data_IF_260716851893
#
_entry.id   IF_260716851893
#
_cell.length_a   1.000
_cell.length_b   1.000
_cell.length_c   1.000
_cell.angle_alpha   90.00
_cell.angle_beta   90.00
_cell.angle_gamma   90.00
#
_symmetry.space_group_name_H-M   'P 1'
#
loop_
_entity.id
_entity.type
_entity.pdbx_description
1 polymer ?
#
# COMPACT_ATOMS: atom_id res chain seq x y z
N UNK A 1 6.77 -13.90 -14.72
CA UNK A 1 5.82 -13.09 -16.05
C UNK A 1 4.55 -12.99 -15.01
N UNK A 2 4.01 -11.43 -15.49
CA UNK A 2 2.63 -11.78 -15.11
C UNK A 2 1.47 -12.61 -16.07
N UNK A 3 0.36 -12.72 -15.08
CA UNK A 3 -0.56 -13.63 -15.57
C UNK A 3 -1.40 -13.48 -17.37
N UNK A 4 -1.61 -11.97 -17.25
CA UNK A 4 -1.83 -11.17 -18.34
C UNK A 4 -0.83 -10.60 -19.12
N UNK A 5 -0.59 -10.17 -20.44
CA UNK A 5 0.54 -9.47 -21.35
C UNK A 5 0.52 -7.96 -20.96
N UNK A 6 1.48 -7.27 -20.65
CA UNK A 6 1.83 -6.63 -20.34
C UNK A 6 2.25 -5.26 -21.39
N UNK A 7 2.04 -4.00 -21.33
CA UNK A 7 2.14 -2.83 -22.32
C UNK A 7 3.26 -2.46 -21.51
N UNK A 8 4.67 -2.73 -22.10
CA UNK A 8 5.98 -2.09 -21.40
C UNK A 8 6.16 -0.57 -21.72
N UNK A 9 7.02 0.01 -21.08
CA UNK A 9 6.93 1.26 -21.19
C UNK A 9 7.75 1.72 -22.89
N UNK A 10 8.44 1.19 -23.03
CA UNK A 10 8.89 1.23 -24.96
C UNK A 10 7.51 0.74 -26.25
N UNK A 11 6.90 0.05 -25.64
CA UNK A 11 5.45 -0.18 -26.51
C UNK A 11 4.28 0.64 -26.20
N UNK A 12 4.51 1.19 -25.42
CA UNK A 12 3.55 2.32 -25.10
C UNK A 12 3.36 3.43 -26.49
N UNK A 13 2.07 4.22 -26.38
CA UNK A 13 1.97 4.72 -27.77
C UNK A 13 0.46 5.37 -26.76
N UNK A 14 0.54 6.90 -27.52
CA UNK A 14 -1.03 7.38 -27.58
C UNK A 14 -1.41 7.89 -25.85
N UNK A 15 -2.26 7.50 -25.57
CA UNK A 15 -2.83 7.80 -24.21
C UNK A 15 -1.97 7.09 -23.17
N UNK A 16 -1.39 5.94 -23.34
CA UNK A 16 -0.47 5.06 -22.53
C UNK A 16 1.08 5.45 -22.38
N UNK A 17 1.54 5.99 -23.52
CA UNK A 17 3.09 6.72 -23.23
C UNK A 17 2.63 8.17 -22.64
N UNK A 18 1.89 8.65 -22.29
CA UNK A 18 1.81 10.01 -22.00
C UNK A 18 1.41 9.70 -20.34
N UNK A 19 0.69 8.66 -19.78
CA UNK A 19 0.52 8.45 -17.86
C UNK A 19 1.59 7.87 -17.90
N UNK A 20 2.61 7.02 -18.61
CA UNK A 20 3.23 6.27 -18.38
C UNK A 20 4.74 7.43 -18.06
N UNK A 21 5.20 8.76 -18.99
CA UNK A 21 6.08 9.62 -18.87
C UNK A 21 5.24 10.13 -17.19
N UNK A 22 4.26 10.63 -16.75
CA UNK A 22 3.68 10.74 -15.19
C UNK A 22 4.07 9.82 -14.58
N UNK A 23 4.37 8.63 -14.77
CA UNK A 23 4.54 7.42 -13.77
C UNK A 23 5.42 7.81 -13.37
N UNK A 24 6.87 7.45 -14.59
CA UNK A 24 8.25 7.67 -14.74
C UNK A 24 8.68 9.14 -13.70
N UNK A 25 8.25 10.31 -13.91
CA UNK A 25 8.69 10.98 -13.09
C UNK A 25 8.42 10.75 -11.58
N UNK A 26 7.13 10.56 -11.03
CA UNK A 26 6.68 10.05 -9.94
C UNK A 26 7.50 8.90 -8.93
N UNK A 27 8.04 7.79 -9.88
CA UNK A 27 8.75 6.39 -9.83
C UNK A 27 9.78 6.44 -9.86
N UNK A 28 10.57 7.81 -10.84
CA UNK A 28 11.97 7.39 -11.60
C UNK A 28 11.87 6.06 -12.86
N UNK A 29 10.77 4.79 -13.26
CA UNK A 29 10.39 3.94 -13.85
C UNK A 29 8.65 3.93 -14.06
N UNK A 30 8.54 2.69 -14.78
CA UNK A 30 7.38 2.63 -14.60
C UNK A 30 7.43 1.21 -14.16
N UNK A 31 6.62 0.83 -12.71
CA UNK A 31 6.40 -0.15 -12.04
C UNK A 31 5.36 -1.16 -12.86
N UNK A 32 5.98 -2.49 -12.37
CA UNK A 32 5.21 -4.03 -13.05
C UNK A 32 3.75 -3.16 -12.73
N UNK A 33 3.10 -3.06 -11.54
CA UNK A 33 2.00 -2.29 -11.47
C UNK A 33 1.20 -1.87 -12.42
N UNK A 34 1.71 -0.70 -12.83
CA UNK A 34 1.19 0.60 -13.53
C UNK A 34 1.09 0.16 -14.97
N UNK A 35 2.45 -0.82 -15.30
CA UNK A 35 2.62 -1.52 -16.88
C UNK A 35 1.58 -2.66 -17.24
N UNK A 36 1.08 -3.23 -16.20
CA UNK A 36 0.03 -4.42 -16.15
C UNK A 36 -1.21 -3.85 -16.78
N UNK A 37 -1.64 -2.58 -15.89
CA UNK A 37 -2.73 -1.79 -16.53
C UNK A 37 -2.51 -0.91 -17.84
N UNK A 38 -1.63 -1.06 -18.40
CA UNK A 38 -1.49 -0.22 -19.83
C UNK A 38 -2.91 0.09 -20.73
N UNK A 39 -3.56 -1.21 -20.49
CA UNK A 39 -5.24 -0.71 -21.54
C UNK A 39 -5.65 0.02 -21.15
N UNK A 40 -5.64 0.50 -19.66
CA UNK A 40 -6.74 1.48 -19.11
C UNK A 40 -5.66 2.30 -18.48
N UNK A 41 -4.96 3.86 -19.35
CA UNK A 41 -4.14 4.73 -18.72
C UNK A 41 -5.01 5.84 -17.69
N UNK A 42 -6.57 5.75 -18.07
CA UNK A 42 -7.57 6.57 -17.24
C UNK A 42 -7.93 6.03 -16.04
N UNK A 43 -7.68 4.88 -15.80
CA UNK A 43 -7.23 3.97 -14.27
C UNK A 43 -6.12 4.09 -13.76
N UNK A 44 -4.96 4.33 -14.40
CA UNK A 44 -3.60 4.68 -13.92
C UNK A 44 -3.66 5.66 -13.77
N UNK A 45 -3.91 6.98 -14.23
CA UNK A 45 -3.94 7.95 -13.68
C UNK A 45 -4.88 8.29 -12.60
N UNK A 46 -6.25 8.06 -12.55
CA UNK A 46 -6.81 8.22 -11.09
C UNK A 46 -5.45 6.99 -10.05
N UNK A 47 -5.30 6.12 -10.21
CA UNK A 47 -4.74 5.51 -9.12
C UNK A 47 -3.29 6.12 -9.00
N UNK A 48 -2.89 6.42 -9.53
CA UNK A 48 -1.57 7.73 -9.20
C UNK A 48 -2.41 8.94 -8.16
N UNK A 49 -3.09 9.60 -9.05
CA UNK A 49 -3.89 10.76 -7.89
C UNK A 49 -4.77 10.46 -6.47
N UNK A 50 -5.21 8.99 -6.76
CA UNK A 50 -5.56 8.90 -5.47
C UNK A 50 -4.80 7.90 -4.36
N UNK A 51 -3.62 7.32 -5.01
CA UNK A 51 -2.80 6.78 -3.71
C UNK A 51 -1.58 8.17 -3.93
N UNK A 52 -1.44 8.85 -4.11
CA UNK A 52 -0.62 10.11 -3.70
C UNK A 52 -1.29 10.56 -2.97
N UNK A 53 -2.86 11.39 -2.97
CA UNK A 53 -3.39 11.64 -2.19
C UNK A 53 -3.28 10.99 -0.74
N UNK A 54 -3.32 9.34 -0.73
CA UNK A 54 -3.76 8.78 0.25
C UNK A 54 -2.35 8.73 0.99
N UNK A 55 -1.14 8.43 0.36
CA UNK A 55 -0.06 7.95 0.98
C UNK A 55 0.55 9.72 1.62
N UNK A 56 1.18 10.76 0.77
CA UNK A 56 1.26 11.99 1.74
C UNK A 56 1.11 11.90 2.74
N UNK A 57 2.25 12.76 3.85
CA UNK A 57 1.79 13.25 5.05
C UNK A 57 0.44 13.86 4.79
N UNK A 58 -0.44 13.55 6.46
CA UNK A 58 -1.02 14.37 6.27
C UNK A 58 -1.83 14.52 7.67
N UNK A 59 -2.89 13.53 8.44
CA UNK A 59 -3.57 13.47 9.52
C UNK A 59 -2.51 11.97 9.65
N UNK A 60 -2.14 11.09 9.48
CA UNK A 60 -1.57 10.28 9.03
C UNK A 60 0.08 10.56 8.94
N UNK A 61 1.14 10.63 9.55
CA UNK A 61 2.24 10.33 9.13
C UNK A 61 2.29 9.26 8.10
N UNK A 62 3.17 9.52 6.75
CA UNK A 62 3.22 8.79 5.41
C UNK A 62 3.73 7.26 6.21
N UNK A 63 5.30 7.33 6.83
CA UNK A 63 5.46 5.98 7.58
C UNK A 63 5.19 5.43 7.85
N UNK A 64 3.97 5.88 8.76
CA UNK A 64 2.81 5.02 9.80
C UNK A 64 2.04 4.51 8.21
N UNK A 65 1.27 5.05 7.44
CA UNK A 65 0.79 4.72 6.39
C UNK A 65 1.51 3.49 5.48
N UNK A 66 3.19 3.51 5.23
CA UNK A 66 3.60 2.83 5.04
C UNK A 66 3.76 1.37 6.07
N UNK A 67 3.87 1.66 7.39
CA UNK A 67 4.10 0.60 8.19
C UNK A 67 2.46 -0.50 8.06
N UNK A 68 1.34 0.27 8.20
CA UNK A 68 -0.27 -0.22 7.46
C UNK A 68 0.01 -1.37 6.28
N UNK A 69 0.84 -0.27 5.09
CA UNK A 69 1.31 -1.50 4.26
C UNK A 69 1.84 -2.50 4.11
N UNK A 70 2.35 -2.87 4.80
CA UNK A 70 3.54 -3.88 5.18
C UNK A 70 2.57 -4.86 6.28
N UNK A 71 1.80 -4.77 6.81
CA UNK A 71 1.19 -5.50 7.73
C UNK A 71 -0.38 -5.87 6.76
N UNK A 72 -0.93 -4.83 6.03
CA UNK A 72 -1.74 -5.46 5.12
C UNK A 72 -1.78 -6.44 4.01
N UNK A 73 -0.05 -6.12 3.29
CA UNK A 73 0.44 -7.09 2.23
C UNK A 73 1.20 -8.41 2.53
N UNK A 74 1.48 -8.20 4.26
CA UNK A 74 2.18 -9.65 4.95
C UNK A 74 0.74 -10.58 4.95
N UNK A 75 0.13 -9.63 5.44
CA UNK A 75 -1.58 -10.59 5.44
C UNK A 75 -1.72 -11.42 4.48
N UNK A 76 -1.49 -10.70 3.16
CA UNK A 76 -2.28 -11.20 1.80
C UNK A 76 -1.40 -11.54 0.96
N UNK A 77 0.19 -12.28 1.84
CA UNK A 77 1.13 -12.50 0.69
C UNK A 77 1.40 -12.04 -0.21
N UNK A 78 1.47 -10.93 -0.34
CA UNK A 78 1.59 -10.08 -1.57
C UNK A 78 3.43 -9.56 -1.99
N UNK A 79 4.04 -10.72 -1.98
CA UNK A 79 5.40 -10.42 -2.43
C UNK A 79 6.19 -8.88 -2.90
N UNK A 80 4.92 -8.29 -4.21
CA UNK A 80 5.69 -7.14 -4.67
C UNK A 80 5.40 -5.79 -3.75
N UNK A 81 4.25 -5.88 -3.34
CA UNK A 81 3.57 -4.76 -2.37
C UNK A 81 4.91 -4.94 -1.13
N UNK A 82 5.20 -6.49 -0.62
CA UNK A 82 6.01 -6.10 0.55
C UNK A 82 7.63 -5.52 0.09
N UNK A 83 7.62 -6.31 -1.25
CA UNK A 83 9.29 -5.33 -1.53
C UNK A 83 9.47 -3.90 -1.57
N UNK A 84 8.30 -3.77 -2.35
CA UNK A 84 7.71 -2.28 -2.76
C UNK A 84 8.39 -1.39 -1.59
N UNK A 85 7.35 -2.11 -0.60
CA UNK A 85 6.93 -0.71 1.02
C UNK A 85 7.98 -0.79 1.37
N UNK A 86 8.66 -2.05 1.30
CA UNK A 86 9.80 -2.20 2.02
C UNK A 86 11.02 -0.77 2.10
N UNK A 87 10.91 -0.72 0.76
CA UNK A 87 12.00 -0.06 -0.03
C UNK A 87 11.48 1.42 0.52
N UNK A 88 10.48 2.00 0.62
CA UNK A 88 9.64 3.08 0.26
C UNK A 88 10.03 3.50 1.49
N UNK A 89 9.44 2.29 2.62
CA UNK A 89 10.12 2.89 4.44
C UNK A 89 11.35 2.77 4.96
N UNK A 90 12.46 1.58 4.11
CA UNK A 90 13.48 2.26 4.10
C UNK A 90 14.52 3.88 3.68
N UNK A 91 13.40 4.51 2.69
CA UNK A 91 13.64 5.72 2.29
C UNK A 91 13.01 6.77 2.90
N UNK A 92 12.50 6.39 4.24
CA UNK A 92 11.94 7.57 5.14
C UNK A 92 12.60 7.18 6.37
N UNK A 93 13.71 6.69 6.44
CA UNK A 93 14.89 6.17 7.25
C UNK A 93 14.17 5.37 7.99
N UNK A 94 13.20 4.17 8.18
CA UNK A 94 12.79 3.04 8.92
C UNK A 94 13.93 2.32 8.85
N UNK A 95 14.19 1.11 9.60
CA UNK A 95 14.81 0.28 9.71
C UNK A 95 14.26 -1.14 9.41
N UNK A 96 15.34 -1.52 8.13
CA UNK A 96 14.55 -2.54 7.21
C UNK A 96 14.43 -3.62 7.98
N UNK A 97 15.04 -4.42 9.64
CA UNK A 97 14.32 -5.11 10.01
C UNK A 97 12.95 -5.16 10.75
N UNK A 98 12.61 -3.90 11.15
CA UNK A 98 11.62 -3.36 11.26
C UNK A 98 10.29 -3.68 10.48
N UNK A 99 10.92 -3.22 9.41
CA UNK A 99 9.92 -3.67 8.06
C UNK A 99 9.54 -5.25 7.68
N UNK A 100 10.33 -5.94 7.87
CA UNK A 100 10.46 -7.08 7.41
C UNK A 100 9.70 -7.89 8.45
N UNK A 101 9.49 -7.82 9.99
CA UNK A 101 8.86 -8.10 11.57
C UNK A 101 7.51 -7.68 10.90
N UNK A 102 7.27 -6.41 10.51
CA UNK A 102 5.95 -5.86 9.92
C UNK A 102 5.15 -6.78 8.83
N UNK A 103 5.81 -7.71 8.24
CA UNK A 103 5.64 -8.21 6.94
C UNK A 103 5.06 -9.60 7.25
N UNK A 104 5.99 -10.17 8.57
CA UNK A 104 5.87 -11.76 8.78
C UNK A 104 4.94 -12.18 9.97
N UNK A 105 5.20 -11.04 10.64
CA UNK A 105 4.73 -11.36 12.04
C UNK A 105 4.76 -9.84 12.98
N UNK A 106 3.85 -9.21 12.38
CA UNK A 106 3.55 -7.36 12.67
C UNK A 106 3.22 -7.81 14.29
N UNK A 107 2.71 -8.50 15.26
CA UNK A 107 2.04 -8.58 16.73
C UNK A 107 3.85 -8.48 17.47
N UNK A 108 4.81 -9.07 16.94
CA UNK A 108 5.70 -9.29 17.33
C UNK A 108 7.03 -8.03 17.19
N UNK A 109 6.74 -7.12 15.98
CA UNK A 109 7.18 -5.90 15.62
C UNK A 109 7.22 -4.86 17.06
N UNK A 110 8.65 -4.08 16.68
CA UNK A 110 9.31 -3.28 18.04
C UNK A 110 8.32 -1.90 17.07
N UNK A 111 7.01 -1.86 17.72
CA UNK A 111 6.33 -0.90 17.54
C UNK A 111 5.79 -0.12 19.00
N UNK A 112 5.63 1.01 18.85
CA UNK A 112 4.47 1.60 20.29
C UNK A 112 2.73 0.92 20.22
N UNK A 113 2.09 0.81 21.54
CA UNK A 113 1.05 0.42 21.56
C UNK A 113 0.19 0.79 20.94
N UNK A 114 0.24 2.69 20.57
CA UNK A 114 -1.05 3.22 19.51
C UNK A 114 -0.27 2.60 18.37
N UNK A 115 0.30 2.05 18.03
CA UNK A 115 0.84 2.05 16.11
C UNK A 115 0.18 0.72 16.41
N UNK A 116 0.48 -0.30 17.22
CA UNK A 116 0.41 -1.52 17.23
C UNK A 116 -1.59 -1.70 17.13
N UNK A 117 -2.30 -0.71 17.91
CA UNK A 117 -3.39 -0.99 18.03
C UNK A 117 -4.37 -0.86 16.44
N UNK A 118 -3.66 0.22 16.03
CA UNK A 118 -3.36 0.63 14.41
C UNK A 118 -3.42 -0.48 13.76
N UNK A 119 -2.25 -1.27 13.76
CA UNK A 119 -2.01 -2.61 12.85
C UNK A 119 -3.29 -3.49 13.40
N UNK A 120 -3.53 -4.12 14.31
CA UNK A 120 -4.53 -4.80 15.12
C UNK A 120 -5.91 -4.53 14.37
N UNK A 121 -6.56 -3.19 14.00
CA UNK A 121 -6.87 -2.45 13.25
C UNK A 121 -7.57 -3.03 11.86
N UNK A 122 -6.06 -3.04 11.27
CA UNK A 122 -6.04 -2.96 9.87
C UNK A 122 -5.94 -4.44 9.98
N UNK A 123 -5.65 -5.35 10.33
CA UNK A 123 -5.32 -7.19 10.08
C UNK A 123 -6.84 -6.66 10.15
N UNK A 124 -7.55 -6.54 10.99
CA UNK A 124 -9.19 -7.03 11.49
C UNK A 124 -9.83 -6.76 9.80
N UNK A 125 -9.57 -5.50 9.72
CA UNK A 125 -10.61 -4.68 8.13
C UNK A 125 -9.89 -5.38 7.20
N UNK A 126 -8.69 -5.87 7.39
CA UNK A 126 -8.41 -6.78 6.25
C UNK A 126 -9.01 -8.27 5.70
N UNK A 127 -9.04 -9.04 7.06
CA UNK A 127 -9.50 -11.17 7.24
C UNK A 127 -11.08 -10.61 7.11
N UNK A 128 -11.19 -9.42 8.11
CA UNK A 128 -12.93 -9.49 8.73
C UNK A 128 -13.37 -8.67 8.47
N UNK A 129 -13.41 -8.16 7.39
CA UNK A 129 -14.03 -6.16 7.28
C UNK A 129 -15.86 -6.12 7.68
N UNK A 130 -16.94 -7.29 7.80
CA UNK A 130 -17.85 -7.47 7.96
C UNK A 130 -17.68 -7.60 9.73
N UNK A 131 -17.09 -7.21 10.51
CA UNK A 131 -17.20 -7.91 11.96
C UNK A 131 -16.24 -6.37 12.32
N UNK A 132 -16.01 -5.25 11.56
CA UNK A 132 -15.73 -4.14 12.44
C UNK A 132 -17.00 -3.46 12.78
N UNK A 133 -16.55 -3.20 14.02
CA UNK A 133 -17.40 -2.27 14.96
C UNK A 133 -17.28 -1.31 15.47
N UNK A 134 -18.00 -0.29 16.60
CA UNK A 134 -17.61 0.75 16.94
C UNK A 134 -16.59 0.91 18.24
N UNK A 135 -16.94 -0.52 19.01
CA UNK A 135 -15.88 -0.42 19.97
C UNK A 135 -14.24 -1.16 19.01
N UNK A 136 -13.92 -1.18 18.02
CA UNK A 136 -12.33 -1.18 17.33
C UNK A 136 -12.11 0.56 16.99
N UNK A 137 -12.72 1.41 16.60
CA UNK A 137 -12.25 2.62 16.34
C UNK A 137 -12.53 3.67 18.04
N UNK A 138 -13.58 2.85 18.45
CA UNK A 138 -13.43 3.43 20.31
C UNK A 138 -11.93 3.08 20.56
N UNK A 139 -11.55 1.61 20.37
CA UNK A 139 -10.20 1.36 20.79
C UNK A 139 -9.14 2.14 20.46
N UNK A 140 -9.16 2.62 19.45
CA UNK A 140 -7.90 3.32 18.82
C UNK A 140 -7.85 4.66 19.12
N UNK A 141 -9.43 5.19 19.71
CA UNK A 141 -9.50 6.75 20.31
C UNK A 141 -8.47 6.72 21.70
N UNK A 142 -8.96 5.58 22.15
CA UNK A 142 -8.16 5.19 23.30
C UNK A 142 -6.36 4.68 23.61
N UNK A 143 -6.09 4.99 22.55
CA UNK A 143 -4.90 5.17 22.21
C UNK A 143 -4.39 6.26 21.74
N UNK A 144 -5.19 7.85 21.61
CA UNK A 144 -4.71 8.37 21.29
C UNK A 144 -4.92 9.08 19.52
N UNK A 145 -5.73 8.17 18.40
CA UNK A 145 -5.53 8.57 17.66
C UNK A 145 -6.95 8.95 17.27
N UNK A 146 -7.51 10.14 16.83
CA UNK A 146 -8.46 11.33 16.04
C UNK A 146 -8.98 10.34 15.07
N UNK A 147 -10.38 11.11 14.83
CA UNK A 147 -10.91 10.35 13.80
C UNK A 147 -10.10 10.90 12.56
N UNK A 148 -9.39 11.52 11.92
CA UNK A 148 -9.40 12.13 10.67
C UNK A 148 -7.72 10.87 10.30
N UNK A 149 -7.26 10.39 11.81
CA UNK A 149 -5.78 9.40 11.85
C UNK A 149 -6.80 8.13 11.20
N UNK A 150 -7.56 8.08 12.06
CA UNK A 150 -8.57 6.70 12.11
C UNK A 150 -9.07 6.51 10.12
N UNK A 151 -9.34 7.40 9.55
CA UNK A 151 -9.84 7.76 8.77
C UNK A 151 -8.81 7.37 7.63
N UNK A 152 -7.37 8.01 7.71
CA UNK A 152 -6.33 7.89 7.16
C UNK A 152 -6.36 6.02 7.10
N UNK A 153 -6.38 5.55 8.65
CA UNK A 153 -5.51 4.12 8.58
C UNK A 153 -6.82 3.32 7.65
N UNK A 154 -7.83 3.82 8.12
CA UNK A 154 -9.30 2.83 7.44
C UNK A 154 -8.40 2.96 5.46
N UNK A 155 -8.34 4.05 5.44
CA UNK A 155 -8.10 4.46 3.80
C UNK A 155 -7.08 3.59 3.20
N UNK A 156 -5.80 3.76 3.94
CA UNK A 156 -4.40 3.16 3.85
C UNK A 156 -4.92 1.69 3.64
N UNK A 157 -5.51 1.02 4.58
CA UNK A 157 -5.69 -0.42 4.66
C UNK A 157 -6.26 -0.47 2.94
N UNK A 158 -7.93 -0.44 3.15
CA UNK A 158 -8.75 -0.64 1.84
C UNK A 158 -7.69 0.06 0.21
N UNK A 159 -6.90 0.84 0.14
CA UNK A 159 -6.06 1.33 -0.68
C UNK A 159 -4.73 0.03 -0.91
N UNK A 160 -4.36 -0.68 0.14
CA UNK A 160 -3.75 -1.48 0.26
C UNK A 160 -3.76 -3.00 -0.22
N UNK A 161 -5.04 -3.21 0.36
CA UNK A 161 -6.38 -4.37 0.13
C UNK A 161 -6.45 -4.30 -1.33
N UNK A 162 -6.70 -3.20 -2.22
CA UNK A 162 -7.18 -2.82 -3.97
C UNK A 162 -5.92 -3.14 -4.32
N UNK A 163 -4.38 -2.73 -3.86
CA UNK A 163 -3.22 -3.15 -4.82
C UNK A 163 -2.31 -4.30 -4.64
N UNK A 164 -3.10 -5.08 -3.71
CA UNK A 164 -2.61 -6.41 -3.30
C UNK A 164 -3.43 -7.18 -3.93
N UNK A 165 -4.51 -6.93 -4.40
CA UNK A 165 -5.67 -7.60 -5.35
C UNK A 165 -5.46 -7.76 -6.69
N UNK A 166 -4.86 -6.45 -7.32
CA UNK A 166 -4.10 -6.75 -8.84
C UNK A 166 -3.14 -7.21 -8.28
N UNK A 167 -2.73 -7.34 -7.80
CA UNK A 167 -1.18 -7.61 -7.74
C UNK A 167 -0.88 -9.63 -7.61
N UNK A 168 -1.89 -9.63 -6.74
CA UNK A 168 -1.80 -11.18 -6.68
C UNK A 168 -2.84 -11.66 -7.80
N UNK A 169 -3.57 -11.11 -8.38
CA UNK A 169 -4.68 -11.55 -9.44
C UNK A 169 -4.13 -11.65 -10.43
N UNK A 170 -3.10 -10.85 -10.65
CA UNK A 170 -2.45 -10.64 -12.08
C UNK A 170 -0.65 -11.28 -12.48
N UNK A 171 -0.70 -11.77 -11.45
CA UNK A 171 0.43 -12.57 -10.91
C UNK A 171 1.52 -12.00 -11.25
N UNK A 172 1.73 -10.31 -10.74
CA UNK A 172 2.81 -9.29 -10.78
C UNK A 172 4.16 -9.94 -9.86
N UNK A 173 5.53 -9.03 -10.80
CA UNK A 173 6.74 -10.08 -10.56
C UNK A 173 7.49 -8.68 -9.73
N UNK A 174 8.58 -8.81 -9.05
CA UNK A 174 9.33 -7.51 -8.55
C UNK A 174 10.09 -6.79 -10.04
N UNK A 175 10.34 -5.28 -9.90
CA UNK A 175 10.68 -4.64 -10.59
C UNK A 175 12.05 -5.10 -10.73
N UNK A 176 12.54 -5.97 -9.81
CA UNK A 176 14.47 -5.32 -9.50
C UNK A 176 14.70 -7.40 -9.19
#
# INVERSE_FOLDING_TARGET
MSFIPQINEQEASGATARVYEDVRKAYGKVPNFYAVQGTRPDVIGAEMALGGNIMKDEALPRAVKEKIALVVSGINHSSYCIAAHSEALHNLGVAKPLARQLSIDYPSAPASEAEMALFHFADKLTRQPGEIAQADVDGLRRHGWNDGQIYEAALATAWFNFVNRISAGLGLILDF
#
